data_IF_830911069949
#
_entry.id   IF_830911069949
#
_cell.length_a   1.000
_cell.length_b   1.000
_cell.length_c   1.000
_cell.angle_alpha   90.00
_cell.angle_beta   90.00
_cell.angle_gamma   90.00
#
_symmetry.space_group_name_H-M   'P 1'
#
loop_
_entity.id
_entity.type
_entity.pdbx_description
1 polymer ?
#
# COMPACT_ATOMS: atom_id res chain seq x y z
N UNK A 1 13.49 35.98 -24.81
CA UNK A 1 12.72 36.20 -23.19
C UNK A 1 12.30 34.89 -23.19
N UNK A 2 12.69 33.94 -22.40
CA UNK A 2 11.88 32.58 -21.70
C UNK A 2 10.88 32.48 -21.24
N UNK A 3 10.09 31.66 -21.62
CA UNK A 3 8.77 31.56 -21.77
C UNK A 3 8.48 30.29 -20.27
N UNK A 4 8.77 30.46 -19.46
CA UNK A 4 9.65 29.27 -18.30
C UNK A 4 8.04 29.13 -17.57
N UNK A 5 7.16 28.00 -18.20
CA UNK A 5 5.81 27.47 -16.73
C UNK A 5 4.75 26.49 -18.10
N UNK A 6 5.58 25.23 -17.72
CA UNK A 6 4.39 23.77 -18.25
C UNK A 6 5.56 23.09 -17.25
N UNK A 7 5.73 23.22 -15.97
CA UNK A 7 6.40 22.16 -15.64
C UNK A 7 4.99 20.98 -14.90
N UNK A 8 5.40 19.76 -15.86
CA UNK A 8 3.87 18.88 -15.78
C UNK A 8 3.98 18.84 -14.51
N UNK A 9 2.66 18.11 -13.97
CA UNK A 9 2.12 17.77 -12.78
C UNK A 9 2.62 16.33 -12.72
N UNK A 10 3.03 15.64 -13.62
CA UNK A 10 4.27 14.34 -13.84
C UNK A 10 5.43 14.31 -13.43
N UNK A 11 6.14 15.57 -13.43
CA UNK A 11 7.55 15.35 -12.69
C UNK A 11 7.89 16.34 -11.17
N UNK A 12 6.77 16.64 -11.31
CA UNK A 12 6.35 16.66 -9.49
C UNK A 12 6.20 15.52 -9.02
N UNK A 13 5.38 14.70 -9.30
CA UNK A 13 5.11 13.75 -8.87
C UNK A 13 6.09 12.28 -8.57
N UNK A 14 7.24 12.94 -9.61
CA UNK A 14 8.40 11.78 -9.64
C UNK A 14 9.42 12.58 -8.74
N UNK A 15 9.48 13.75 -8.38
CA UNK A 15 10.87 14.41 -7.70
C UNK A 15 10.24 14.07 -6.09
N UNK A 16 9.12 14.09 -5.48
CA UNK A 16 8.73 13.25 -4.18
C UNK A 16 9.04 12.18 -3.67
N UNK A 17 8.48 11.17 -4.86
CA UNK A 17 9.02 9.36 -4.81
C UNK A 17 10.57 9.41 -4.22
N UNK A 18 10.91 10.60 -5.16
CA UNK A 18 12.42 9.85 -5.05
C UNK A 18 13.29 10.58 -3.45
N UNK A 19 12.82 11.81 -2.93
CA UNK A 19 12.84 12.34 -1.49
C UNK A 19 12.03 11.58 -0.76
N UNK A 20 11.26 10.90 -0.92
CA UNK A 20 10.93 9.93 0.64
C UNK A 20 11.97 8.98 0.54
N UNK A 21 12.28 7.60 -0.61
CA UNK A 21 12.76 6.69 -1.09
C UNK A 21 14.82 7.01 -0.42
N UNK A 22 15.15 8.74 -0.74
CA UNK A 22 16.38 8.51 -0.30
C UNK A 22 16.54 9.47 1.24
N UNK A 23 15.24 9.83 1.56
CA UNK A 23 15.52 10.21 2.99
C UNK A 23 15.47 8.85 4.28
N UNK A 24 14.81 8.12 3.33
CA UNK A 24 14.39 6.58 4.84
C UNK A 24 15.79 5.81 4.58
N UNK A 25 16.58 6.12 2.90
CA UNK A 25 17.63 4.85 3.37
C UNK A 25 18.95 5.00 4.29
N UNK A 26 18.60 6.33 5.39
CA UNK A 26 19.33 6.51 6.61
C UNK A 26 18.70 5.84 7.79
N UNK A 27 17.70 5.83 7.43
CA UNK A 27 16.39 5.08 8.94
C UNK A 27 16.52 3.46 9.31
N UNK A 28 17.58 2.95 9.66
CA UNK A 28 17.89 1.69 9.90
C UNK A 28 17.23 1.61 11.52
N UNK A 29 16.36 2.21 11.76
CA UNK A 29 15.20 2.16 13.13
C UNK A 29 13.94 1.71 12.34
N UNK A 30 13.71 0.36 12.31
CA UNK A 30 12.31 0.08 12.33
C UNK A 30 11.08 0.38 12.75
N UNK A 31 11.21 1.12 14.05
CA UNK A 31 10.17 1.22 14.89
C UNK A 31 10.02 2.78 14.14
N UNK A 32 11.00 3.90 14.29
CA UNK A 32 10.64 4.90 13.71
C UNK A 32 10.36 5.02 12.56
N UNK A 33 10.51 4.35 11.36
CA UNK A 33 10.04 4.65 9.97
C UNK A 33 8.25 4.12 10.35
N UNK A 34 7.80 3.30 10.69
CA UNK A 34 6.27 3.19 10.88
C UNK A 34 5.89 4.67 11.42
N UNK A 35 6.25 5.33 12.39
CA UNK A 35 5.33 6.09 12.76
C UNK A 35 5.86 7.06 11.58
N UNK A 36 6.69 7.74 11.18
CA UNK A 36 6.61 9.10 10.03
C UNK A 36 5.91 7.91 8.88
N UNK A 37 5.90 7.18 8.51
CA UNK A 37 4.88 7.28 7.44
C UNK A 37 3.50 6.68 7.78
N UNK A 38 3.07 6.84 9.09
CA UNK A 38 1.81 7.39 9.24
C UNK A 38 1.70 8.40 9.25
N UNK A 39 2.32 9.09 9.55
CA UNK A 39 2.06 10.73 9.63
C UNK A 39 2.16 11.16 8.35
N UNK A 40 2.84 10.97 7.04
CA UNK A 40 2.85 11.03 5.86
C UNK A 40 1.72 10.46 5.46
N UNK A 41 1.29 9.12 5.86
CA UNK A 41 -0.06 8.77 4.56
C UNK A 41 -1.62 9.60 5.91
N UNK A 42 -1.23 9.63 6.98
CA UNK A 42 -2.37 10.91 7.28
C UNK A 42 -2.46 12.19 7.06
N UNK A 43 -1.62 13.34 6.44
CA UNK A 43 -1.12 14.01 5.53
C UNK A 43 -1.52 13.84 4.27
N UNK A 44 -0.93 13.14 3.67
CA UNK A 44 -1.29 12.77 1.90
C UNK A 44 -1.75 11.29 1.83
N UNK A 45 -2.74 10.87 2.16
CA UNK A 45 -3.48 9.57 1.99
C UNK A 45 -3.32 9.40 0.89
N UNK A 46 -3.53 10.07 -0.20
CA UNK A 46 -3.49 9.50 -1.94
C UNK A 46 -1.68 8.79 -2.60
N UNK A 47 -1.09 9.31 -1.19
CA UNK A 47 0.43 8.75 -2.20
C UNK A 47 0.50 7.44 -1.67
N UNK A 48 0.38 6.55 -2.86
CA UNK A 48 0.14 4.87 -2.30
C UNK A 48 2.05 4.53 -1.90
N UNK A 49 2.52 5.37 -2.22
CA UNK A 49 4.42 4.68 -1.97
C UNK A 49 4.12 4.92 -0.60
N UNK A 50 3.92 5.22 0.05
CA UNK A 50 4.09 5.58 1.58
C UNK A 50 3.24 4.44 2.15
N UNK A 51 2.10 3.97 1.54
CA UNK A 51 1.39 2.57 2.32
C UNK A 51 2.13 1.28 1.96
N UNK A 52 2.88 1.43 0.62
CA UNK A 52 3.22 0.55 0.07
C UNK A 52 4.98 0.09 1.36
N UNK A 53 5.43 0.87 1.43
CA UNK A 53 6.22 0.93 2.10
C UNK A 53 6.32 0.61 4.06
N UNK A 54 4.68 1.33 4.64
CA UNK A 54 4.40 0.59 6.03
C UNK A 54 3.92 -0.61 5.55
N UNK A 55 3.65 -1.17 4.77
CA UNK A 55 3.32 -2.58 4.48
C UNK A 55 4.53 -3.61 4.83
N UNK A 56 5.50 -3.41 3.93
CA UNK A 56 6.86 -3.94 4.20
C UNK A 56 7.20 -3.79 5.69
N UNK A 57 7.06 -2.65 6.67
CA UNK A 57 7.71 -2.68 7.96
C UNK A 57 6.63 -3.48 9.03
N UNK A 58 5.29 -3.76 8.96
CA UNK A 58 3.96 -4.56 9.19
C UNK A 58 4.38 -5.81 8.73
N UNK A 59 5.28 -6.64 10.20
CA UNK A 59 4.88 -8.23 9.97
C UNK A 59 3.89 -8.72 10.86
N UNK A 60 3.20 -7.88 11.35
CA UNK A 60 2.01 -8.98 12.79
C UNK A 60 0.39 -8.19 12.78
N UNK A 61 -0.46 -8.86 12.93
CA UNK A 61 -1.66 -7.98 12.25
C UNK A 61 -1.76 -6.93 13.99
N UNK A 62 -1.39 -7.56 15.19
CA UNK A 62 -1.32 -6.47 16.12
C UNK A 62 -0.41 -5.23 15.87
N UNK A 63 0.45 -5.38 15.52
CA UNK A 63 1.93 -4.47 14.88
C UNK A 63 0.09 -3.30 13.89
N UNK A 64 -0.54 -3.68 13.37
CA UNK A 64 -1.64 -2.90 12.29
C UNK A 64 -2.88 -2.34 13.52
N UNK A 65 -3.30 -3.37 14.52
CA UNK A 65 -3.94 -2.35 14.74
C UNK A 65 -3.56 -1.25 16.10
N UNK A 66 -2.43 -1.70 16.32
CA UNK A 66 -1.75 -0.07 16.95
C UNK A 66 -1.86 1.18 15.85
N UNK A 67 -1.65 0.55 15.15
CA UNK A 67 -1.65 1.95 14.12
C UNK A 67 -2.85 3.05 13.82
N UNK A 68 -2.67 4.32 14.15
CA UNK A 68 -3.78 4.90 13.50
C UNK A 68 -3.94 5.49 12.68
N UNK A 69 -4.43 4.64 11.51
CA UNK A 69 -4.89 4.90 9.79
C UNK A 69 -5.80 5.71 9.59
N UNK A 70 -5.59 6.71 8.66
CA UNK A 70 -6.71 8.17 8.52
C UNK A 70 -8.12 6.91 7.68
N UNK A 71 -8.92 7.01 8.31
CA UNK A 71 -10.26 6.92 7.38
C UNK A 71 -10.32 6.98 6.14
N UNK A 72 -9.43 6.63 5.29
CA UNK A 72 -10.02 7.18 3.80
C UNK A 72 -10.27 6.02 2.67
N UNK A 73 -10.28 5.70 1.87
CA UNK A 73 -10.77 5.07 0.38
C UNK A 73 -9.76 4.16 0.40
N UNK A 74 -8.07 4.66 0.84
CA UNK A 74 -6.69 4.03 0.30
C UNK A 74 -6.56 3.25 1.26
N UNK A 75 -6.99 3.08 2.71
CA UNK A 75 -6.99 2.31 3.39
C UNK A 75 -7.78 1.35 3.55
N UNK A 76 -8.52 0.97 2.45
CA UNK A 76 -8.91 -0.41 2.05
C UNK A 76 -8.17 -0.91 1.35
N UNK A 77 -7.79 -0.50 0.00
CA UNK A 77 -6.45 -1.22 -0.65
C UNK A 77 -5.18 -1.68 0.51
N UNK A 78 -4.63 -0.61 0.67
CA UNK A 78 -3.54 -1.23 1.72
C UNK A 78 -4.11 -2.30 2.91
N UNK A 79 -5.17 -2.28 3.65
CA UNK A 79 -5.80 -3.43 4.24
C UNK A 79 -5.70 -4.75 3.74
N UNK A 80 -6.00 -4.77 2.11
CA UNK A 80 -6.18 -6.13 1.06
C UNK A 80 -4.83 -6.20 0.93
N UNK A 81 -3.99 -5.37 0.60
CA UNK A 81 -2.50 -5.82 0.80
C UNK A 81 -1.59 -6.33 1.65
N UNK A 82 -1.51 -5.51 2.43
CA UNK A 82 -1.29 -6.17 3.88
C UNK A 82 -1.71 -7.87 4.73
N UNK A 83 -3.22 -8.17 4.26
CA UNK A 83 -3.36 -9.01 4.76
C UNK A 83 -3.14 -10.44 3.64
N UNK A 84 -2.88 -10.01 2.28
CA UNK A 84 -2.13 -10.44 1.62
C UNK A 84 -1.00 -11.39 1.99
N UNK A 85 -0.19 -10.33 2.28
CA UNK A 85 1.33 -10.38 2.83
C UNK A 85 1.75 -11.06 4.08
N UNK A 86 0.28 -10.84 5.07
CA UNK A 86 0.09 -11.80 6.30
C UNK A 86 -0.42 -12.91 6.12
N UNK A 87 -0.21 -13.66 4.82
CA UNK A 87 -1.35 -14.92 4.65
C UNK A 87 -2.47 -15.00 4.91
N UNK A 88 -3.28 -14.14 5.35
CA UNK A 88 -4.71 -14.21 5.26
C UNK A 88 -5.18 -13.89 4.32
N UNK A 89 -5.17 -14.47 3.56
CA UNK A 89 -5.77 -14.61 2.24
C UNK A 89 -7.53 -14.37 1.71
N UNK A 90 -7.78 -15.28 2.78
CA UNK A 90 -9.59 -15.11 3.03
C UNK A 90 -9.74 -13.68 2.62
N UNK A 91 -9.40 -13.25 4.32
CA UNK A 91 -9.99 -11.67 4.34
C UNK A 91 -9.70 -10.62 3.28
N UNK A 92 -8.32 -10.78 2.86
CA UNK A 92 -8.02 -9.77 1.83
C UNK A 92 -8.42 -9.72 0.52
N UNK A 93 -8.62 -11.36 0.11
CA UNK A 93 -9.42 -11.31 -0.99
C UNK A 93 -11.28 -10.70 -0.51
N UNK A 94 -12.18 -10.91 0.55
CA UNK A 94 -13.32 -10.17 0.87
C UNK A 94 -13.27 -8.73 0.90
N UNK A 95 -12.03 -7.90 1.39
CA UNK A 95 -11.65 -6.55 1.15
C UNK A 95 -11.87 -5.82 -0.43
N UNK A 96 -11.11 -7.47 -1.11
CA UNK A 96 -11.28 -6.59 -2.95
C UNK A 96 -12.01 -6.90 -3.37
N UNK A 97 -12.81 -8.40 -3.03
CA UNK A 97 -14.48 -8.62 -3.36
C UNK A 97 -15.25 -7.20 -3.07
N UNK A 98 -15.37 -6.45 -2.16
CA UNK A 98 -15.83 -5.45 -1.82
C UNK A 98 -15.43 -4.42 -2.43
N UNK A 99 -14.10 -3.86 -3.04
CA UNK A 99 -13.65 -2.99 -3.80
C UNK A 99 -14.19 -3.30 -4.73
N UNK A 100 -14.26 -4.41 -5.97
CA UNK A 100 -14.88 -4.85 -7.30
C UNK A 100 -16.32 -4.36 -7.48
N UNK A 101 -16.90 -4.66 -6.04
CA UNK A 101 -18.56 -4.53 -5.82
C UNK A 101 -18.91 -3.34 -6.18
N UNK A 102 -17.80 -2.09 -5.54
CA UNK A 102 -17.97 -0.93 -5.62
C UNK A 102 -17.80 -0.63 -6.98
N UNK A 103 -17.13 -0.76 -7.93
CA UNK A 103 -16.78 -0.38 -9.45
C UNK A 103 -15.52 -0.68 -9.84
N UNK A 104 -14.53 -1.33 -9.12
CA UNK A 104 -13.01 -1.26 -9.08
C UNK A 104 -13.02 -2.63 -9.90
N UNK A 105 -13.80 -2.99 -10.57
CA UNK A 105 -13.92 -4.37 -10.91
C UNK A 105 -12.90 -4.73 -11.86
N UNK A 106 -12.59 -3.25 -12.79
CA UNK A 106 -12.05 -3.58 -14.19
C UNK A 106 -10.12 -2.89 -13.38
N UNK A 107 -10.22 -2.83 -12.38
CA UNK A 107 -8.42 -2.26 -12.48
C UNK A 107 -7.64 -3.70 -12.39
N UNK A 108 -6.65 -3.25 -12.79
CA UNK A 108 -5.25 -5.09 -13.07
C UNK A 108 -4.80 -4.12 -11.73
N UNK A 109 -4.71 -3.80 -11.02
CA UNK A 109 -4.06 -4.18 -9.61
C UNK A 109 -4.98 -4.84 -8.89
N UNK A 110 -6.54 -4.77 -8.76
CA UNK A 110 -6.87 -5.41 -8.21
C UNK A 110 -6.95 -6.81 -8.59
N UNK A 111 -7.08 -7.08 -9.90
CA UNK A 111 -7.45 -8.73 -10.45
C UNK A 111 -5.60 -9.05 -10.15
N UNK A 112 -4.43 -8.76 -10.35
CA UNK A 112 -3.26 -9.33 -10.30
C UNK A 112 -3.01 -9.52 -8.49
N UNK A 113 -3.79 -8.66 -7.53
CA UNK A 113 -3.75 -8.92 -6.40
C UNK A 113 -4.24 -9.81 -5.90
N UNK A 114 -5.94 -10.38 -6.49
CA UNK A 114 -6.89 -11.49 -6.30
C UNK A 114 -6.33 -12.64 -7.10
N UNK A 115 -5.58 -12.27 -7.74
CA UNK A 115 -4.79 -13.58 -8.57
C UNK A 115 -3.98 -14.44 -7.89
N UNK A 116 -2.76 -13.47 -7.41
CA UNK A 116 -2.09 -13.70 -6.49
C UNK A 116 -2.08 -14.25 -4.78
N UNK A 117 -3.47 -13.78 -4.60
CA UNK A 117 -4.34 -14.71 -3.66
C UNK A 117 -4.90 -15.95 -3.50
N UNK A 118 -5.52 -16.06 -4.56
CA UNK A 118 -5.87 -17.61 -5.09
C UNK A 118 -4.36 -18.48 -6.01
N UNK A 119 -3.31 -17.97 -6.04
CA UNK A 119 -2.26 -18.45 -6.21
C UNK A 119 -1.65 -19.20 -5.21
N UNK A 120 -1.53 -18.38 -4.10
CA UNK A 120 -1.15 -18.43 -2.75
C UNK A 120 -2.01 -19.54 -1.86
N UNK A 121 -2.93 -19.25 -2.43
CA UNK A 121 -3.95 -20.59 -1.06
C UNK A 121 -4.13 -22.18 -2.62
N UNK A 122 -4.10 -22.03 -3.41
CA UNK A 122 -3.75 -23.25 -4.30
C UNK A 122 -2.52 -24.46 -4.25
N UNK A 123 -1.60 -23.11 -4.10
CA UNK A 123 0.21 -23.76 -3.90
C UNK A 123 -0.03 -24.76 -2.32
N UNK A 124 -0.63 -24.35 -1.31
CA UNK A 124 -0.98 -25.12 -0.27
C UNK A 124 -1.46 -25.96 -0.32
N UNK A 125 -2.49 -26.45 -1.53
CA UNK A 125 -3.45 -27.64 -1.78
C UNK A 125 -2.42 -28.85 -2.58
N UNK A 126 -1.12 -28.60 -2.49
CA UNK A 126 -0.35 -29.72 -3.59
C UNK A 126 0.67 -30.29 -2.64
N UNK A 127 0.03 -30.81 -1.19
CA UNK A 127 0.43 -32.05 -0.70
C UNK A 127 -0.47 -33.24 -0.43
N UNK A 128 -0.86 -33.60 -1.58
CA UNK A 128 -1.63 -34.94 -1.07
C UNK A 128 -0.65 -36.24 -2.26
#
# INVERSE_FOLDING_TARGET
>A
MPSRNRMDSVSICKQEFLLVRCGVEKVKLLKEGVEVFVDTVNSEPLHWGAWLELVTLIKDKESLLTLSLPNHWMKRFFLGHIYLELQLNEEGLKIYQHLMDKGFVKSSYIVSQVAMAYNNMRGRSSVV
#
